data_IF_998589589384
#
_entry.id   IF_998589589384
#
_cell.length_a   1.000
_cell.length_b   1.000
_cell.length_c   1.000
_cell.angle_alpha   90.00
_cell.angle_beta   90.00
_cell.angle_gamma   90.00
#
_symmetry.space_group_name_H-M   'P 1'
#
loop_
_entity.id
_entity.type
_entity.pdbx_description
1 polymer ?
#
# COMPACT_ATOMS: atom_id res chain seq x y z
N UNK A 1 -17.25 14.43 -20.35
CA UNK A 1 -17.71 15.18 -19.95
C UNK A 1 -16.74 16.29 -19.93
N UNK A 2 -16.26 17.62 -20.41
CA UNK A 2 -15.89 18.52 -20.07
C UNK A 2 -15.99 19.37 -19.68
N UNK A 3 -15.47 19.77 -18.52
CA UNK A 3 -15.12 20.15 -16.82
C UNK A 3 -14.16 20.52 -16.71
N UNK A 4 -12.95 20.91 -17.53
CA UNK A 4 -11.99 21.89 -17.08
C UNK A 4 -12.31 23.04 -16.46
N UNK A 5 -11.28 23.23 -15.58
CA UNK A 5 -11.02 24.41 -14.58
C UNK A 5 -12.57 24.88 -14.01
N UNK A 6 -13.14 23.83 -13.68
CA UNK A 6 -14.82 24.18 -12.98
C UNK A 6 -14.22 24.17 -11.34
N UNK A 7 -14.96 24.95 -10.66
CA UNK A 7 -14.98 24.95 -9.24
C UNK A 7 -15.93 24.50 -8.28
N UNK A 8 -15.64 23.33 -8.10
CA UNK A 8 -16.27 22.27 -7.27
C UNK A 8 -15.89 22.77 -5.58
N UNK A 9 -15.37 23.57 -5.21
CA UNK A 9 -15.29 23.91 -3.89
C UNK A 9 -15.87 24.03 -2.92
N UNK A 10 -16.09 23.34 -1.69
CA UNK A 10 -16.93 23.06 -0.81
C UNK A 10 -18.24 22.52 -1.16
N UNK A 11 -18.04 21.92 -2.15
CA UNK A 11 -19.58 21.36 -2.82
C UNK A 11 -19.31 19.88 -1.78
N UNK A 12 -20.80 19.46 -1.21
CA UNK A 12 -20.95 17.59 -1.59
C UNK A 12 -21.51 17.28 -2.61
N UNK A 13 -20.53 15.52 -3.38
CA UNK A 13 -20.26 15.72 -4.20
C UNK A 13 -20.42 13.59 -3.80
N UNK A 14 -20.55 13.43 -2.50
CA UNK A 14 -21.15 12.17 -2.37
C UNK A 14 -21.36 11.06 -2.90
N UNK A 15 -20.81 10.24 -3.51
CA UNK A 15 -21.39 9.40 -4.88
C UNK A 15 -21.51 9.93 -6.03
N UNK A 16 -21.05 11.22 -6.30
CA UNK A 16 -20.84 11.98 -7.72
C UNK A 16 -20.15 10.53 -8.43
N UNK A 17 -20.42 10.83 -9.83
CA UNK A 17 -19.99 10.07 -11.26
C UNK A 17 -19.44 11.19 -12.18
N UNK A 18 -18.13 10.87 -12.13
CA UNK A 18 -16.99 11.77 -12.80
C UNK A 18 -16.01 10.41 -13.85
N UNK A 19 -16.45 9.45 -13.80
CA UNK A 19 -15.71 8.75 -14.38
C UNK A 19 -15.65 9.30 -15.85
N UNK A 20 -14.29 9.26 -16.49
CA UNK A 20 -13.90 9.75 -18.21
C UNK A 20 -14.19 11.03 -17.88
N UNK A 21 -14.45 12.02 -17.50
CA UNK A 21 -14.37 13.22 -17.44
C UNK A 21 -13.22 13.98 -17.54
N UNK A 22 -13.10 14.79 -18.20
CA UNK A 22 -11.82 15.98 -18.61
C UNK A 22 -12.23 16.68 -17.42
N UNK A 23 -11.46 17.14 -15.92
CA UNK A 23 -11.63 17.66 -15.06
C UNK A 23 -9.81 18.60 -14.93
N UNK A 24 -9.13 18.52 -16.02
CA UNK A 24 -8.31 19.36 -15.84
C UNK A 24 -7.68 21.05 -15.50
N UNK A 25 -7.42 21.28 -14.50
CA UNK A 25 -7.24 21.87 -13.72
C UNK A 25 -8.70 22.50 -12.64
N UNK A 26 -9.62 21.86 -12.86
CA UNK A 26 -10.92 21.98 -11.48
C UNK A 26 -10.33 22.08 -10.42
N UNK A 27 -10.83 22.98 -9.44
CA UNK A 27 -11.07 23.22 -8.17
C UNK A 27 -12.03 22.39 -6.94
N UNK A 28 -11.50 21.32 -6.56
CA UNK A 28 -12.72 20.35 -5.08
C UNK A 28 -11.38 20.78 -3.94
N UNK A 29 -11.39 22.09 -3.85
CA UNK A 29 -10.60 22.26 -2.08
C UNK A 29 -12.01 22.32 -1.27
N UNK A 30 -11.55 21.71 -0.36
CA UNK A 30 -12.92 21.70 0.74
C UNK A 30 -13.83 20.25 -0.03
N UNK A 31 -14.00 20.39 -0.70
CA UNK A 31 -14.97 19.40 -1.29
C UNK A 31 -15.44 18.22 0.21
N UNK A 32 -16.51 17.54 0.01
CA UNK A 32 -17.22 16.12 0.56
C UNK A 32 -16.73 15.44 -0.95
N UNK A 33 -16.45 14.71 -1.22
CA UNK A 33 -15.84 13.48 -2.36
C UNK A 33 -15.86 12.02 -1.75
N UNK A 34 -16.83 11.50 -0.78
CA UNK A 34 -17.19 10.64 0.37
C UNK A 34 -17.44 9.61 -1.29
N UNK A 35 -16.54 8.08 -1.52
CA UNK A 35 -16.66 7.29 -2.06
C UNK A 35 -17.26 7.96 -3.96
N UNK A 36 -17.06 9.35 -4.60
CA UNK A 36 -16.66 9.62 -5.50
C UNK A 36 -16.32 9.02 -6.53
N UNK A 37 -16.84 8.33 -7.79
CA UNK A 37 -15.92 8.05 -8.66
C UNK A 37 -15.49 8.92 -10.03
N UNK A 38 -14.12 8.84 -9.98
CA UNK A 38 -12.98 9.54 -11.32
C UNK A 38 -12.72 8.69 -11.83
N UNK A 39 -13.06 7.46 -12.17
CA UNK A 39 -12.38 6.40 -12.82
C UNK A 39 -12.08 6.92 -14.17
N UNK A 40 -10.33 6.78 -14.45
CA UNK A 40 -10.48 7.08 -16.18
C UNK A 40 -10.20 8.38 -16.27
N UNK A 41 -10.73 9.26 -15.24
CA UNK A 41 -10.84 11.27 -15.88
C UNK A 41 -9.20 11.65 -15.70
N UNK A 42 -9.55 12.57 -16.52
CA UNK A 42 -8.32 13.60 -16.65
C UNK A 42 -8.71 14.40 -15.31
N UNK A 43 -7.16 14.39 -14.34
CA UNK A 43 -7.15 15.24 -13.19
C UNK A 43 -5.94 15.80 -13.29
N UNK A 44 -5.69 15.98 -14.36
CA UNK A 44 -4.17 16.76 -14.41
C UNK A 44 -4.35 18.24 -13.80
N UNK A 45 -3.03 18.97 -13.06
CA UNK A 45 -3.35 20.03 -12.48
C UNK A 45 -4.96 20.47 -11.57
N UNK A 46 -5.41 19.24 -11.29
CA UNK A 46 -6.70 19.28 -10.20
C UNK A 46 -6.09 19.31 -8.97
N UNK A 47 -6.73 20.31 -8.19
CA UNK A 47 -6.45 20.84 -6.72
C UNK A 47 -7.64 20.47 -5.91
N UNK A 48 -7.28 19.36 -5.02
CA UNK A 48 -8.37 18.86 -4.37
C UNK A 48 -7.88 18.71 -2.45
N UNK A 49 -7.16 20.10 -2.31
CA UNK A 49 -6.51 20.29 -1.47
C UNK A 49 -7.75 20.35 -0.34
N UNK A 50 -7.02 20.06 0.92
CA UNK A 50 -8.28 19.56 2.12
C UNK A 50 -9.65 19.02 1.88
N UNK A 51 -9.65 18.60 0.25
CA UNK A 51 -11.30 17.80 0.27
C UNK A 51 -10.96 16.30 1.23
N UNK A 52 -12.50 15.87 1.78
CA UNK A 52 -12.70 14.47 2.09
C UNK A 52 -13.01 13.80 0.83
N UNK A 53 -12.44 12.68 0.68
CA UNK A 53 -12.14 11.88 -0.65
C UNK A 53 -12.17 10.36 0.03
N UNK A 54 -12.39 10.02 1.33
CA UNK A 54 -13.00 8.77 1.95
C UNK A 54 -13.25 7.55 0.69
N UNK A 55 -12.80 6.55 0.47
CA UNK A 55 -13.27 5.32 0.16
C UNK A 55 -13.22 6.29 -1.78
N UNK A 56 -12.91 7.10 -2.28
CA UNK A 56 -13.11 7.84 -3.96
C UNK A 56 -12.40 6.61 -4.24
N UNK A 57 -12.34 6.31 -5.95
CA UNK A 57 -12.12 5.69 -6.89
C UNK A 57 -11.45 7.12 -8.08
N UNK A 58 -9.95 7.02 -7.50
CA UNK A 58 -9.47 7.42 -8.20
C UNK A 58 -8.47 6.39 -9.54
N UNK A 59 -8.89 5.45 -9.86
CA UNK A 59 -8.23 4.08 -10.60
C UNK A 59 -7.66 4.86 -12.18
N UNK A 60 -6.73 4.27 -13.03
CA UNK A 60 -6.70 4.77 -14.17
C UNK A 60 -7.13 5.84 -14.20
N UNK A 61 -7.07 6.93 -13.59
CA UNK A 61 -7.09 8.36 -13.50
C UNK A 61 -5.03 9.23 -13.88
N UNK A 62 -5.41 10.38 -14.67
CA UNK A 62 -3.86 10.81 -14.98
C UNK A 62 -4.21 12.21 -14.13
N UNK A 63 -3.42 12.44 -12.88
CA UNK A 63 -3.14 12.91 -11.84
C UNK A 63 -2.14 13.56 -11.91
N UNK A 64 -1.21 13.56 -13.02
CA UNK A 64 -0.33 14.37 -12.74
C UNK A 64 -0.44 16.09 -12.23
N UNK A 65 0.64 16.48 -11.71
CA UNK A 65 0.64 17.78 -11.08
C UNK A 65 -0.72 17.86 -10.26
N UNK A 66 -1.77 17.29 -9.74
CA UNK A 66 -2.87 17.18 -8.91
C UNK A 66 -1.97 17.44 -7.80
N UNK A 67 -3.11 18.31 -7.16
CA UNK A 67 -3.06 18.75 -5.53
C UNK A 67 -3.63 18.27 -4.32
N UNK A 68 -3.28 17.16 -3.21
CA UNK A 68 -3.90 16.34 -2.38
C UNK A 68 -3.63 16.62 -1.26
N UNK A 69 -3.23 18.44 -1.09
CA UNK A 69 -2.52 19.05 0.14
C UNK A 69 -3.42 18.61 1.49
N UNK A 70 -3.54 18.01 2.43
CA UNK A 70 -4.39 17.76 3.68
C UNK A 70 -5.39 16.88 3.13
N UNK A 71 -5.19 16.38 1.98
CA UNK A 71 -7.03 15.86 1.79
C UNK A 71 -6.72 14.23 2.28
N UNK A 72 -8.22 13.65 2.67
CA UNK A 72 -8.48 12.69 3.49
C UNK A 72 -8.83 12.04 2.48
N UNK A 73 -7.91 10.67 1.92
CA UNK A 73 -7.46 10.37 1.09
C UNK A 73 -7.58 8.14 2.00
N UNK A 74 -8.45 8.55 3.30
CA UNK A 74 -8.35 7.05 3.74
C UNK A 74 -9.22 6.33 2.90
N UNK A 75 -8.78 4.58 2.55
CA UNK A 75 -9.59 3.77 1.80
C UNK A 75 -10.02 4.48 0.29
N UNK A 76 -9.00 5.33 -0.18
CA UNK A 76 -9.29 5.81 -1.56
C UNK A 76 -8.38 4.56 -2.60
N UNK A 77 -8.83 4.48 -4.00
CA UNK A 77 -7.87 3.62 -5.27
C UNK A 77 -7.66 4.54 -5.99
N UNK A 78 -6.13 4.45 -6.01
CA UNK A 78 -5.40 5.13 -7.55
C UNK A 78 -4.70 3.96 -8.27
N UNK A 79 -5.91 2.87 -8.16
CA UNK A 79 -4.87 1.65 -8.73
C UNK A 79 -4.81 1.73 -10.35
N UNK A 80 -3.23 2.02 -10.98
CA UNK A 80 -3.16 2.36 -11.62
C UNK A 80 -3.02 3.46 -12.41
N UNK A 81 -3.33 4.95 -11.74
CA UNK A 81 -3.20 6.06 -11.95
C UNK A 81 -1.50 6.15 -12.25
N UNK A 82 -1.86 7.79 -13.11
CA UNK A 82 -0.39 8.17 -13.01
C UNK A 82 -0.89 9.96 -11.87
N UNK A 83 0.64 9.41 -11.12
CA UNK A 83 0.91 10.03 -9.88
C UNK A 83 1.89 11.51 -10.02
N UNK A 84 2.75 11.37 -11.50
CA UNK A 84 3.61 11.88 -11.65
C UNK A 84 3.72 13.25 -10.97
N UNK A 85 4.27 14.08 -10.26
CA UNK A 85 4.23 14.95 -9.99
C UNK A 85 3.04 15.92 -9.08
N UNK A 86 2.04 14.91 -8.53
CA UNK A 86 1.42 14.67 -7.71
C UNK A 86 1.62 15.32 -6.15
N UNK A 87 1.47 15.73 -5.23
CA UNK A 87 1.75 16.63 -4.24
C UNK A 87 0.48 15.86 -3.24
N UNK A 88 1.03 14.99 -2.27
CA UNK A 88 0.38 14.73 -1.04
C UNK A 88 0.69 14.98 0.00
N UNK A 89 1.23 16.17 0.68
CA UNK A 89 1.86 16.84 1.24
C UNK A 89 0.69 16.86 2.50
N UNK A 90 0.76 16.12 3.73
CA UNK A 90 0.16 16.51 5.09
C UNK A 90 -1.50 15.34 4.35
N UNK A 91 -1.39 14.44 3.32
CA UNK A 91 -2.46 13.83 3.10
C UNK A 91 -2.66 13.17 4.61
N UNK A 92 -3.93 12.00 4.14
CA UNK A 92 -3.75 10.90 4.97
C UNK A 92 -4.55 9.97 3.84
N UNK A 93 -3.56 8.74 3.52
CA UNK A 93 -3.70 7.82 2.64
C UNK A 93 -3.98 6.50 3.74
N UNK A 94 -4.27 6.43 4.64
CA UNK A 94 -4.60 5.23 5.56
C UNK A 94 -5.52 3.57 4.99
N UNK A 95 -4.59 3.08 4.57
CA UNK A 95 -5.81 1.79 3.80
C UNK A 95 -5.83 2.07 2.52
N UNK A 96 -5.28 3.42 1.47
CA UNK A 96 -5.39 3.74 -0.02
C UNK A 96 -4.71 2.45 -0.39
N UNK A 97 -5.33 2.36 -1.87
CA UNK A 97 -4.63 1.16 -2.86
C UNK A 97 -3.96 2.41 -3.96
N UNK A 98 -2.34 2.51 -3.56
CA UNK A 98 -1.86 2.57 -4.82
C UNK A 98 -0.88 1.87 -5.66
N UNK A 99 -1.50 0.83 -5.73
CA UNK A 99 -0.57 -0.45 -6.88
C UNK A 99 -0.80 0.14 -8.23
N UNK A 100 0.15 0.24 -9.22
CA UNK A 100 0.47 -0.14 -10.18
C UNK A 100 0.59 1.43 -10.49
N UNK A 101 0.85 2.21 -9.74
CA UNK A 101 0.92 4.21 -10.02
C UNK A 101 2.03 4.14 -10.55
N UNK A 102 1.81 5.56 -11.06
CA UNK A 102 3.48 6.09 -11.87
C UNK A 102 3.64 7.46 -10.84
N UNK A 103 4.70 7.18 -9.79
CA UNK A 103 4.88 8.29 -8.28
C UNK A 103 6.04 8.83 -8.81
N UNK A 104 6.86 9.05 -10.18
CA UNK A 104 8.25 9.58 -9.91
C UNK A 104 8.70 10.72 -9.34
N UNK A 105 8.06 11.60 -9.80
CA UNK A 105 8.27 12.60 -8.81
C UNK A 105 7.22 13.09 -8.06
N UNK A 106 6.23 12.44 -7.46
CA UNK A 106 4.87 12.68 -6.18
C UNK A 106 5.99 13.16 -4.52
N UNK A 107 5.16 13.81 -4.22
CA UNK A 107 5.71 14.42 -3.05
C UNK A 107 4.70 13.64 -1.99
N UNK A 108 5.65 13.23 -0.76
CA UNK A 108 4.68 13.06 0.51
C UNK A 108 5.32 13.26 2.05
N UNK A 109 5.80 14.81 1.69
CA UNK A 109 6.04 14.86 2.89
C UNK A 109 4.91 14.93 4.26
N UNK A 110 5.21 14.19 5.28
CA UNK A 110 4.60 14.19 6.42
C UNK A 110 3.26 13.51 6.11
N UNK A 111 2.47 13.18 4.85
CA UNK A 111 1.46 11.89 4.40
C UNK A 111 1.89 11.06 5.78
N UNK A 112 0.32 10.94 5.79
CA UNK A 112 0.04 9.55 6.80
C UNK A 112 -0.70 8.35 6.35
N UNK A 113 -0.16 7.15 6.66
CA UNK A 113 -0.21 6.29 6.15
C UNK A 113 0.14 5.77 4.70
N UNK A 114 0.97 6.73 4.50
CA UNK A 114 2.30 6.01 3.44
C UNK A 114 3.59 5.63 4.86
N UNK A 115 3.65 4.36 4.66
CA UNK A 115 4.41 3.76 5.95
C UNK A 115 5.64 3.52 5.39
N UNK A 116 7.03 4.34 5.67
CA UNK A 116 8.27 3.86 5.72
C UNK A 116 8.43 3.27 6.45
N UNK A 117 7.89 1.81 7.14
CA UNK A 117 8.12 1.08 7.64
C UNK A 117 9.38 0.17 7.95
N UNK A 118 9.88 -0.34 6.45
CA UNK A 118 10.90 -1.11 6.27
C UNK A 118 12.26 -0.02 6.48
N UNK A 119 13.36 -0.08 6.92
CA UNK A 119 14.56 0.13 7.06
C UNK A 119 15.10 0.28 5.77
N UNK A 120 15.21 1.36 4.91
CA UNK A 120 16.01 1.25 3.62
C UNK A 120 17.47 1.08 3.86
N UNK A 121 18.27 0.93 4.99
CA UNK A 121 19.51 0.46 5.04
C UNK A 121 19.93 -0.19 6.84
N UNK A 122 20.68 -1.32 6.58
CA UNK A 122 20.88 -1.74 7.22
C UNK A 122 20.18 -3.27 7.27
N UNK A 123 20.46 -4.15 8.09
CA UNK A 123 19.50 -5.45 8.63
C UNK A 123 18.88 -5.12 9.38
N UNK A 124 17.97 -5.93 9.39
CA UNK A 124 16.37 -5.94 10.18
C UNK A 124 15.97 -7.38 10.68
N UNK A 125 14.97 -7.29 11.88
CA UNK A 125 13.84 -8.28 11.48
C UNK A 125 12.86 -8.56 11.97
N UNK A 126 11.91 -8.95 10.80
CA UNK A 126 10.52 -8.75 10.73
C UNK A 126 9.92 -10.27 11.24
N UNK A 127 8.26 -10.27 10.59
CA UNK A 127 7.60 -11.56 10.89
C UNK A 127 6.70 -11.67 9.93
N UNK A 128 6.27 -13.28 9.29
CA UNK A 128 5.57 -13.29 8.53
C UNK A 128 4.59 -14.46 8.71
N UNK A 129 3.53 -14.85 8.25
CA UNK A 129 2.37 -16.01 8.69
C UNK A 129 2.99 -17.06 7.62
N UNK A 130 2.86 -18.14 8.14
CA UNK A 130 2.87 -19.50 7.48
C UNK A 130 1.82 -20.41 8.02
N UNK A 131 1.03 -21.78 7.38
CA UNK A 131 0.78 -22.57 8.12
C UNK A 131 1.35 -24.06 8.14
N UNK A 132 1.62 -24.95 9.17
CA UNK A 132 2.32 -26.36 9.11
C UNK A 132 1.20 -26.87 8.41
N UNK A 133 1.59 -28.26 7.90
CA UNK A 133 1.01 -29.34 7.16
C UNK A 133 -0.25 -30.10 7.50
N UNK A 134 -0.51 -29.83 9.04
CA UNK A 134 -2.03 -29.32 8.85
C UNK A 134 -2.90 -28.38 9.13
N UNK A 135 -2.59 -27.40 8.47
CA UNK A 135 -3.08 -26.11 8.36
C UNK A 135 -3.17 -24.80 9.95
N UNK A 136 -2.30 -25.85 10.61
CA UNK A 136 -2.70 -24.75 11.54
C UNK A 136 -1.46 -23.55 11.45
N UNK A 137 -2.09 -22.27 11.98
CA UNK A 137 -0.84 -21.10 11.81
C UNK A 137 0.17 -20.90 12.35
N UNK A 138 1.43 -20.40 11.89
CA UNK A 138 2.51 -20.08 12.60
C UNK A 138 2.74 -18.82 11.93
N UNK A 139 4.18 -18.24 12.89
CA UNK A 139 4.34 -17.19 13.07
C UNK A 139 5.96 -17.46 12.68
N UNK A 140 6.36 -17.13 11.84
CA UNK A 140 7.86 -17.25 11.37
C UNK A 140 8.43 -15.59 11.28
N UNK A 141 9.71 -16.08 12.40
CA UNK A 141 11.22 -14.49 12.38
C UNK A 141 11.70 -15.30 11.40
N UNK A 142 11.73 -13.97 10.46
CA UNK A 142 13.02 -13.50 9.43
C UNK A 142 13.80 -12.41 9.44
N UNK A 143 14.78 -12.64 9.03
CA UNK A 143 16.02 -11.53 9.18
C UNK A 143 15.93 -11.22 7.62
N UNK A 144 15.96 -10.12 7.48
CA UNK A 144 16.13 -9.46 6.37
C UNK A 144 17.98 -8.51 6.41
N UNK A 145 18.55 -9.84 5.27
CA UNK A 145 20.17 -9.01 5.36
C UNK A 145 20.10 -7.43 4.70
N UNK A 146 21.30 -7.13 5.41
CA UNK A 146 21.29 -5.42 4.96
C UNK A 146 21.78 -5.25 3.45
N UNK A 147 22.04 -5.97 2.62
CA UNK A 147 22.38 -5.92 1.01
C UNK A 147 21.10 -6.67 0.37
N UNK A 148 20.07 -7.46 1.05
CA UNK A 148 18.59 -7.29 0.17
C UNK A 148 17.77 -6.05 0.01
N UNK A 149 17.10 -5.59 -0.86
CA UNK A 149 16.27 -4.24 -1.11
C UNK A 149 14.86 -4.96 -0.12
N UNK A 150 14.44 -3.73 0.21
CA UNK A 150 13.37 -4.00 1.18
C UNK A 150 12.27 -2.83 0.70
N UNK A 151 11.28 -2.80 0.57
CA UNK A 151 10.09 -1.47 0.72
C UNK A 151 8.71 -2.00 1.72
N UNK A 152 8.37 -1.23 1.56
CA UNK A 152 6.47 -1.08 1.95
C UNK A 152 5.92 0.29 1.04
N UNK A 153 5.03 -0.29 1.18
CA UNK A 153 3.96 0.61 0.11
C UNK A 153 2.96 1.22 1.33
N UNK A 154 1.51 1.05 0.66
CA UNK A 154 0.46 1.80 1.55
C UNK A 154 0.49 1.35 3.08
N UNK A 155 1.05 -0.22 2.98
CA UNK A 155 0.22 -0.92 4.11
C UNK A 155 1.35 -1.54 4.81
N UNK A 156 1.22 -1.44 6.23
CA UNK A 156 2.18 -2.01 7.33
C UNK A 156 2.85 -3.32 6.69
N UNK A 157 3.03 -3.99 5.69
CA UNK A 157 3.37 -5.37 5.51
C UNK A 157 4.57 -4.46 4.51
N UNK A 158 5.78 -4.73 5.07
CA UNK A 158 7.02 -4.65 4.13
C UNK A 158 7.53 -6.27 2.82
N UNK A 159 7.82 -5.78 2.03
CA UNK A 159 8.59 -6.64 1.23
C UNK A 159 10.23 -6.79 1.12
N UNK A 160 10.46 -8.01 0.63
CA UNK A 160 12.31 -7.86 0.73
C UNK A 160 12.67 -8.70 -0.59
N UNK A 161 14.04 -8.60 -0.94
CA UNK A 161 14.31 -9.33 -2.18
C UNK A 161 14.66 -10.59 -2.02
N UNK A 162 14.83 -10.80 -0.52
CA UNK A 162 15.55 -12.35 0.16
C UNK A 162 15.09 -11.62 1.35
N UNK A 163 15.09 -12.65 2.16
CA UNK A 163 15.09 -13.63 3.73
C UNK A 163 15.26 -14.25 4.47
N UNK A 164 15.86 -14.60 5.43
CA UNK A 164 16.29 -15.64 6.09
C UNK A 164 15.90 -16.10 7.05
N UNK A 165 15.35 -17.15 7.15
CA UNK A 165 14.15 -17.80 8.16
C UNK A 165 15.07 -17.90 9.72
N UNK A 166 14.41 -17.52 10.65
CA UNK A 166 15.65 -17.67 11.97
C UNK A 166 14.85 -18.38 12.56
N UNK A 167 12.66 -18.34 12.87
CA UNK A 167 12.66 -19.88 13.72
C UNK A 167 11.08 -19.58 12.93
N UNK A 168 10.66 -20.69 13.23
CA UNK A 168 9.10 -21.01 13.07
C UNK A 168 8.20 -21.60 14.13
N UNK A 169 7.65 -20.58 14.45
CA UNK A 169 6.30 -20.74 16.11
C UNK A 169 5.49 -21.18 15.41
N UNK A 170 4.35 -22.45 15.75
CA UNK A 170 3.16 -22.55 15.67
C UNK A 170 2.39 -21.96 16.81
N UNK A 171 1.58 -21.30 16.39
CA UNK A 171 0.54 -20.62 17.32
C UNK A 171 -0.32 -21.47 18.19
N UNK A 172 -0.73 -22.45 17.72
CA UNK A 172 -1.56 -23.33 18.26
C UNK A 172 -0.85 -23.66 20.19
N UNK A 173 0.28 -23.99 20.38
CA UNK A 173 0.99 -24.89 21.41
C UNK A 173 2.54 -24.38 21.60
N UNK A 174 2.83 -23.32 20.72
CA UNK A 174 4.08 -22.81 20.63
C UNK A 174 5.69 -23.37 20.25
N UNK A 175 5.08 -24.68 19.32
CA UNK A 175 5.97 -25.93 19.14
C UNK A 175 7.22 -24.95 17.89
N UNK A 176 8.20 -25.15 18.33
CA UNK A 176 9.02 -24.65 17.31
C UNK A 176 9.03 -25.74 16.05
N UNK A 177 9.37 -25.19 14.83
CA UNK A 177 8.80 -26.10 14.00
C UNK A 177 10.03 -26.46 12.59
N UNK A 178 10.52 -27.17 11.68
CA UNK A 178 11.74 -27.02 11.06
C UNK A 178 11.27 -26.45 9.82
N UNK A 179 9.93 -26.63 9.17
CA UNK A 179 9.08 -26.42 8.34
C UNK A 179 7.86 -26.14 7.98
N UNK A 180 7.77 -24.42 6.99
CA UNK A 180 5.90 -24.47 7.05
C UNK A 180 5.66 -24.12 5.87
N UNK A 181 4.36 -23.66 5.80
CA UNK A 181 3.82 -23.17 4.06
C UNK A 181 3.58 -21.53 4.16
N UNK A 182 4.23 -20.96 3.52
CA UNK A 182 3.52 -19.31 2.98
C UNK A 182 2.30 -19.65 2.41
N UNK A 183 1.93 -18.78 3.32
CA UNK A 183 0.43 -18.55 3.65
C UNK A 183 -0.08 -18.03 2.23
N UNK A 184 0.74 -17.39 0.99
CA UNK A 184 0.18 -17.03 -0.02
C UNK A 184 0.65 -17.53 -0.90
N UNK A 185 1.08 -18.32 -1.01
CA UNK A 185 1.99 -19.48 -2.03
C UNK A 185 2.52 -20.38 -1.40
N UNK A 186 2.43 -22.05 -2.43
CA UNK A 186 2.65 -22.84 -1.72
C UNK A 186 4.41 -23.30 -1.71
N UNK A 187 4.90 -22.01 -0.97
CA UNK A 187 6.47 -22.27 -0.93
C UNK A 187 6.38 -22.82 0.58
N UNK A 188 7.44 -23.41 0.71
CA UNK A 188 8.03 -24.18 1.94
C UNK A 188 9.08 -23.50 2.25
N UNK A 189 8.50 -23.17 3.73
CA UNK A 189 9.70 -22.25 4.59
C UNK A 189 10.76 -23.32 5.27
N UNK A 190 12.13 -23.26 5.11
CA UNK A 190 13.05 -24.05 6.03
C UNK A 190 13.76 -23.11 6.80
N UNK A 191 13.81 -23.48 8.61
CA UNK A 191 14.34 -23.21 9.38
C UNK A 191 15.81 -22.96 8.94
N UNK A 192 16.70 -21.90 9.03
CA UNK A 192 17.57 -21.32 8.84
C UNK A 192 17.91 -21.40 7.13
N UNK A 193 17.20 -21.31 6.64
CA UNK A 193 17.00 -21.02 4.68
C UNK A 193 17.01 -19.95 4.27
N UNK A 194 17.66 -19.36 3.48
CA UNK A 194 17.28 -18.13 2.73
C UNK A 194 15.97 -18.66 1.29
N UNK A 195 15.44 -17.04 1.33
CA UNK A 195 14.45 -17.38 0.29
C UNK A 195 14.39 -16.01 -0.42
N UNK A 196 14.29 -16.51 -1.54
CA UNK A 196 14.64 -15.20 -2.56
C UNK A 196 12.99 -15.23 -3.22
N UNK A 197 12.71 -13.84 -3.69
CA UNK A 197 11.85 -13.32 -4.28
C UNK A 197 12.74 -13.12 -5.81
N UNK A 198 12.38 -13.53 -6.66
CA UNK A 198 12.99 -14.05 -8.10
C UNK A 198 12.48 -12.66 -9.20
N UNK A 199 11.46 -12.17 -8.38
CA UNK A 199 10.21 -11.26 -9.42
C UNK A 199 10.25 -9.79 -8.78
N UNK A 200 11.00 -9.58 -7.48
CA UNK A 200 11.31 -8.90 -6.53
C UNK A 200 11.67 -7.08 -7.77
N UNK A 201 10.44 -6.40 -7.70
CA UNK A 201 10.75 -5.09 -7.69
C UNK A 201 11.01 -3.83 -7.24
N UNK A 202 11.91 -3.10 -6.93
CA UNK A 202 11.90 -2.29 -5.79
C UNK A 202 10.98 -1.16 -5.72
N UNK A 203 10.07 -0.85 -6.75
CA UNK A 203 9.15 0.39 -7.20
C UNK A 203 7.97 -0.05 -5.61
N UNK A 204 7.99 0.53 -4.87
CA UNK A 204 7.51 -0.01 -3.25
C UNK A 204 5.78 0.51 -3.63
N UNK A 205 5.27 0.83 -5.19
CA UNK A 205 3.79 0.97 -5.32
C UNK A 205 3.63 -0.54 -6.10
N UNK A 206 4.52 -1.48 -6.57
CA UNK A 206 4.10 -2.31 -7.77
C UNK A 206 4.40 -3.44 -6.89
N UNK A 207 2.71 -4.17 -6.68
CA UNK A 207 2.97 -5.48 -6.15
C UNK A 207 3.23 -6.51 -7.10
N UNK A 208 4.21 -7.97 -6.74
CA UNK A 208 3.62 -9.23 -7.69
C UNK A 208 2.72 -10.01 -6.92
N UNK A 209 2.27 -11.02 -7.61
CA UNK A 209 1.76 -11.95 -6.82
C UNK A 209 2.79 -13.45 -6.23
N UNK A 210 3.75 -12.87 -6.40
CA UNK A 210 4.97 -13.27 -5.73
C UNK A 210 5.56 -12.82 -4.54
N UNK A 211 5.61 -11.59 -3.87
CA UNK A 211 6.27 -11.09 -3.12
C UNK A 211 5.96 -11.44 -2.19
N UNK A 212 7.41 -11.91 -1.19
CA UNK A 212 7.34 -12.10 0.08
C UNK A 212 7.55 -11.10 0.98
N UNK A 213 6.12 -11.08 1.86
CA UNK A 213 5.84 -10.32 2.57
C UNK A 213 5.90 -10.58 3.95
N UNK A 214 6.22 -9.59 4.74
CA UNK A 214 6.29 -9.56 6.23
C UNK A 214 5.73 -7.88 6.81
N UNK A 215 5.99 -8.36 8.37
CA UNK A 215 5.88 -7.19 8.83
C UNK A 215 6.54 -6.84 10.23
N UNK A 216 6.70 -5.71 10.48
CA UNK A 216 8.15 -5.28 10.96
C UNK A 216 8.10 -5.14 12.59
N UNK A 217 6.84 -5.83 13.24
CA UNK A 217 6.61 -6.02 14.48
C UNK A 217 5.51 -7.31 14.26
N UNK A 218 6.26 -8.15 15.54
CA UNK A 218 5.40 -9.48 15.88
C UNK A 218 4.03 -9.32 16.43
N UNK A 219 3.64 -8.21 17.05
CA UNK A 219 2.08 -7.72 17.28
C UNK A 219 1.40 -7.49 15.93
N UNK A 220 1.91 -6.59 14.89
CA UNK A 220 1.29 -6.64 13.93
C UNK A 220 0.84 -7.82 13.35
N UNK A 221 1.66 -8.89 12.78
CA UNK A 221 1.63 -9.81 12.17
C UNK A 221 0.78 -10.97 13.07
N UNK A 222 0.95 -10.96 14.33
CA UNK A 222 -0.37 -11.72 15.20
C UNK A 222 -1.87 -10.52 15.10
N UNK A 223 -2.20 -9.42 14.90
CA UNK A 223 -3.10 -8.74 14.60
C UNK A 223 -3.98 -9.25 13.28
N UNK A 224 -3.16 -9.24 12.42
CA UNK A 224 -3.81 -9.87 11.12
C UNK A 224 -4.14 -11.76 11.05
N UNK A 225 -3.51 -12.26 11.96
CA UNK A 225 -4.76 -13.45 12.65
C UNK A 225 -6.05 -13.20 13.21
N UNK A 226 -5.74 -12.44 14.14
CA UNK A 226 -7.03 -12.15 14.67
C UNK A 226 -8.28 -11.18 13.75
N UNK A 227 -7.84 -11.04 13.06
CA UNK A 227 -9.37 -10.13 12.58
C UNK A 227 -10.22 -10.97 11.05
N UNK A 228 -9.33 -12.59 11.16
CA UNK A 228 -9.81 -13.59 10.73
C UNK A 228 -10.83 -14.47 11.17
N UNK A 229 -11.16 -14.17 12.53
CA UNK A 229 -11.93 -14.94 13.21
C UNK A 229 -13.00 -13.83 14.22
#
# INVERSE_FOLDING_TARGET
MDLRGWNFKGQNLTGANFAGADLEGACFIDAILVSTNFEGASLKNTDFSCANAWDANFNNTNCKDALFLSANLTEASFEGADLDGASFVQANLTEANLQDTNIITAEFDNTIGIYPVCPTEGSFTGWTLAEDRNGNECLVEVFIPAWADGNSGTTRRCRAEALHIESIERLKDNCILVEATLKFRDYILTEKEYVYDEDFEADRFKTSSTDLYFWISKEEALAHVRKKI
#
